data_IF_023507679212
#
_entry.id   IF_023507679212
#
_cell.length_a   1.000
_cell.length_b   1.000
_cell.length_c   1.000
_cell.angle_alpha   90.00
_cell.angle_beta   90.00
_cell.angle_gamma   90.00
#
_symmetry.space_group_name_H-M   'P 1'
#
loop_
_entity.id
_entity.type
_entity.pdbx_description
1 polymer ?
#
# COMPACT_ATOMS: atom_id res chain seq x y z
N UNK A 1 28.68 1.21 3.37
CA UNK A 1 28.83 0.71 4.80
C UNK A 1 28.10 -0.63 5.16
N UNK A 2 26.67 -0.04 5.04
CA UNK A 2 25.83 -1.43 5.31
C UNK A 2 26.11 -2.71 4.59
N UNK A 3 26.53 -2.86 3.29
CA UNK A 3 27.03 -3.76 2.69
C UNK A 3 27.58 -5.38 2.96
N UNK A 4 28.42 -5.07 3.63
CA UNK A 4 29.28 -6.04 4.79
C UNK A 4 28.36 -6.63 5.48
N UNK A 5 26.82 -6.51 6.32
CA UNK A 5 26.44 -6.92 6.71
C UNK A 5 25.29 -7.89 7.07
N UNK A 6 25.00 -7.74 4.97
CA UNK A 6 24.15 -8.94 4.84
C UNK A 6 24.35 -10.12 4.26
N UNK A 7 24.06 -11.71 4.82
CA UNK A 7 24.33 -12.71 4.26
C UNK A 7 24.71 -12.94 2.90
N UNK A 8 25.66 -13.41 2.46
CA UNK A 8 25.99 -13.87 0.36
C UNK A 8 24.81 -14.88 -0.04
N UNK A 9 24.01 -14.54 0.14
CA UNK A 9 22.49 -15.37 -0.15
C UNK A 9 21.91 -14.46 -1.20
N UNK A 10 22.13 -14.44 -2.71
CA UNK A 10 21.86 -14.21 -3.73
C UNK A 10 22.71 -13.91 -5.03
N UNK A 11 21.94 -13.73 -6.36
CA UNK A 11 23.05 -13.38 -7.61
C UNK A 11 23.80 -12.15 -7.44
N UNK A 12 24.88 -12.10 -7.34
CA UNK A 12 25.62 -10.76 -7.20
C UNK A 12 25.34 -10.02 -8.19
N UNK A 13 24.89 -8.72 -8.43
CA UNK A 13 24.94 -7.60 -9.12
C UNK A 13 26.02 -7.19 -9.74
N UNK A 14 25.95 -7.89 -11.17
CA UNK A 14 27.37 -7.50 -12.14
C UNK A 14 27.92 -6.33 -12.58
N UNK A 15 29.15 -5.60 -12.90
CA UNK A 15 28.82 -4.11 -13.02
C UNK A 15 28.62 -3.68 -14.28
N UNK A 16 28.20 -4.62 -15.42
CA UNK A 16 27.70 -4.51 -16.46
C UNK A 16 26.12 -4.31 -16.25
N UNK A 17 25.27 -4.15 -15.19
CA UNK A 17 24.60 -3.70 -15.15
C UNK A 17 24.15 -1.98 -14.79
N UNK A 18 25.08 -1.63 -14.44
CA UNK A 18 25.10 -0.05 -14.26
C UNK A 18 25.42 0.48 -15.27
N UNK A 19 26.89 0.13 -16.22
CA UNK A 19 26.90 1.26 -17.73
C UNK A 19 25.98 0.87 -18.57
N UNK A 20 24.57 0.44 -18.90
CA UNK A 20 23.71 0.72 -19.36
C UNK A 20 22.21 1.75 -19.00
N UNK A 21 22.72 2.11 -18.10
CA UNK A 21 21.45 2.84 -17.45
C UNK A 21 21.84 4.61 -17.39
N UNK A 22 22.93 4.86 -17.88
CA UNK A 22 23.77 6.63 -17.91
C UNK A 22 23.00 7.60 -19.26
N UNK A 23 21.81 7.03 -19.32
CA UNK A 23 20.84 8.19 -20.21
C UNK A 23 20.38 9.29 -19.75
N UNK A 24 20.88 10.83 -19.99
CA UNK A 24 20.25 11.71 -19.96
C UNK A 24 19.20 12.08 -19.15
N UNK A 25 20.00 11.84 -17.74
CA UNK A 25 19.25 11.75 -16.51
C UNK A 25 19.09 13.83 -16.25
N UNK A 26 17.75 13.47 -15.77
CA UNK A 26 17.42 15.26 -14.99
C UNK A 26 18.19 15.19 -13.67
N UNK A 27 18.49 16.70 -13.69
CA UNK A 27 19.35 16.75 -12.73
C UNK A 27 18.42 16.68 -11.03
N UNK A 28 19.07 16.10 -10.09
CA UNK A 28 18.25 16.08 -8.70
C UNK A 28 17.25 17.16 -8.77
N UNK A 29 17.58 18.47 -8.63
CA UNK A 29 16.63 19.57 -8.65
C UNK A 29 15.72 19.45 -9.44
N UNK A 30 15.67 18.99 -10.58
CA UNK A 30 14.71 18.87 -11.65
C UNK A 30 13.33 17.33 -11.58
N UNK A 31 14.02 16.51 -11.21
CA UNK A 31 13.82 15.95 -10.28
C UNK A 31 12.62 15.34 -9.19
N UNK A 32 12.79 16.38 -8.34
CA UNK A 32 12.32 17.28 -7.11
C UNK A 32 11.07 17.70 -7.33
N UNK A 33 11.01 18.49 -8.47
CA UNK A 33 10.03 19.70 -9.32
C UNK A 33 8.81 18.71 -8.65
N UNK A 34 8.36 17.80 -9.08
CA UNK A 34 7.07 17.19 -9.16
C UNK A 34 7.01 16.63 -8.07
N UNK A 35 7.51 16.03 -7.17
CA UNK A 35 7.13 15.87 -5.56
C UNK A 35 7.02 16.62 -4.93
N UNK A 36 7.48 17.67 -4.80
CA UNK A 36 7.26 19.09 -3.97
C UNK A 36 6.40 19.91 -4.54
N UNK A 37 6.43 19.98 -5.78
CA UNK A 37 4.45 20.80 -6.06
C UNK A 37 3.87 19.82 -5.87
N UNK A 38 3.45 18.42 -5.78
CA UNK A 38 2.56 18.05 -5.31
C UNK A 38 2.17 18.08 -4.09
N UNK A 39 3.45 17.94 -3.06
CA UNK A 39 3.46 18.04 -1.84
C UNK A 39 2.79 19.32 -1.35
N UNK A 40 3.34 20.63 -1.78
CA UNK A 40 2.43 21.88 -1.52
C UNK A 40 1.43 21.80 -1.81
N UNK A 41 0.64 21.41 -2.76
CA UNK A 41 -0.71 21.26 -3.23
C UNK A 41 -1.17 20.27 -2.74
N UNK A 42 -1.12 19.14 -2.41
CA UNK A 42 -1.87 18.70 -1.12
C UNK A 42 -2.36 19.14 0.26
N UNK A 43 -0.94 20.28 0.85
CA UNK A 43 -0.54 20.79 1.69
C UNK A 43 -1.57 21.38 2.04
N UNK A 44 -1.54 22.80 0.39
CA UNK A 44 -2.68 23.34 1.12
C UNK A 44 -4.14 23.56 1.74
N UNK A 45 -4.18 22.18 2.25
CA UNK A 45 -5.90 22.03 2.87
C UNK A 45 -5.01 22.16 4.30
N UNK A 46 -4.22 21.73 5.27
CA UNK A 46 -4.40 21.95 6.27
C UNK A 46 -3.50 23.74 6.49
N UNK A 47 -3.10 23.90 5.80
CA UNK A 47 -2.40 25.21 5.77
C UNK A 47 -3.11 26.72 5.21
N UNK A 48 -4.17 26.34 4.30
CA UNK A 48 -4.79 27.25 4.26
C UNK A 48 -6.28 27.18 3.73
N UNK A 49 -6.85 25.94 4.21
CA UNK A 49 -8.43 25.64 4.20
C UNK A 49 -8.82 25.38 2.40
N UNK A 50 -7.91 25.32 1.57
CA UNK A 50 -8.12 25.17 0.17
C UNK A 50 -8.11 23.63 -0.28
N UNK A 51 -8.90 23.28 -0.47
CA UNK A 51 -9.12 21.85 -0.78
C UNK A 51 -8.75 21.65 -2.11
N UNK A 52 -7.82 21.03 -2.79
CA UNK A 52 -7.40 20.71 -3.97
C UNK A 52 -7.22 19.21 -3.91
N UNK A 53 -8.26 18.15 -4.95
CA UNK A 53 -8.33 17.34 -5.36
C UNK A 53 -7.02 16.38 -5.82
N UNK A 54 -6.74 15.23 -4.78
CA UNK A 54 -5.35 14.59 -5.39
C UNK A 54 -5.36 14.12 -7.15
N UNK A 55 -6.45 13.86 -7.55
CA UNK A 55 -7.15 13.71 -9.00
C UNK A 55 -6.58 15.27 -10.00
N UNK A 56 -6.45 16.18 -8.89
CA UNK A 56 -5.83 17.25 -9.76
C UNK A 56 -4.62 17.69 -9.54
N UNK A 57 -4.35 17.25 -8.22
CA UNK A 57 -2.89 18.02 -7.58
C UNK A 57 -1.55 16.95 -8.57
N UNK A 58 -2.00 15.62 -8.06
CA UNK A 58 -1.13 14.65 -8.92
C UNK A 58 -0.46 14.63 -9.89
N UNK A 59 -1.31 15.08 -10.83
CA UNK A 59 -1.15 15.11 -12.45
C UNK A 59 -0.28 16.23 -12.58
N UNK A 60 -0.70 17.72 -11.96
CA UNK A 60 -0.15 19.19 -11.97
C UNK A 60 1.00 18.68 -11.54
N UNK A 61 1.43 18.10 -10.72
CA UNK A 61 2.50 18.27 -10.01
C UNK A 61 3.63 17.44 -11.16
N UNK A 62 2.83 16.47 -11.50
CA UNK A 62 3.71 15.89 -12.96
C UNK A 62 3.89 16.56 -14.40
N UNK A 63 3.20 17.17 -14.40
CA UNK A 63 2.96 18.14 -15.72
C UNK A 63 4.42 19.05 -15.67
N UNK A 64 4.22 19.23 -13.69
CA UNK A 64 5.42 20.41 -13.28
C UNK A 64 6.82 20.00 -13.62
N UNK A 65 7.11 18.80 -13.08
CA UNK A 65 8.16 18.43 -13.18
C UNK A 65 8.46 18.11 -14.66
N UNK A 66 7.85 17.67 -15.90
CA UNK A 66 7.95 17.36 -17.32
C UNK A 66 8.60 18.89 -17.61
N UNK A 67 7.59 19.88 -17.57
CA UNK A 67 8.15 20.89 -17.49
C UNK A 67 9.40 22.13 -16.70
N UNK A 68 9.35 21.03 -16.17
CA UNK A 68 11.02 20.98 -15.53
C UNK A 68 12.29 20.64 -15.99
N UNK A 69 11.94 19.56 -16.66
CA UNK A 69 12.87 18.54 -17.85
C UNK A 69 12.56 19.09 -18.88
N UNK A 70 11.98 19.74 -19.25
CA UNK A 70 11.96 20.38 -20.22
C UNK A 70 11.89 19.32 -21.52
N UNK A 71 11.29 18.43 -21.07
CA UNK A 71 10.83 17.09 -22.16
C UNK A 71 9.07 17.12 -22.94
N UNK A 72 9.05 17.91 -23.42
CA UNK A 72 7.87 18.05 -23.43
C UNK A 72 7.17 16.70 -24.46
N UNK A 73 8.21 16.67 -25.29
CA UNK A 73 7.65 15.81 -25.97
C UNK A 73 7.58 14.08 -25.71
N UNK A 74 8.33 13.60 -24.31
CA UNK A 74 7.66 12.23 -23.41
C UNK A 74 6.14 12.77 -22.97
N UNK A 75 5.48 13.57 -22.72
CA UNK A 75 4.08 13.70 -21.57
C UNK A 75 3.58 12.82 -22.42
N UNK A 76 3.13 12.41 -23.73
CA UNK A 76 2.00 11.50 -24.13
C UNK A 76 2.54 10.48 -23.89
N UNK A 77 4.29 9.94 -23.86
CA UNK A 77 4.49 8.63 -23.29
C UNK A 77 4.63 8.43 -21.95
N UNK A 78 4.91 9.24 -21.42
CA UNK A 78 4.54 9.31 -19.83
C UNK A 78 3.05 8.55 -19.38
N UNK A 79 2.55 9.35 -19.94
CA UNK A 79 0.93 9.44 -19.98
C UNK A 79 0.23 8.42 -20.16
N UNK A 80 0.95 7.51 -21.39
CA UNK A 80 0.35 6.41 -22.04
C UNK A 80 1.01 5.43 -20.56
N UNK A 81 2.17 5.13 -20.37
CA UNK A 81 3.00 4.32 -19.68
C UNK A 81 2.25 4.34 -18.11
N UNK A 82 1.77 5.70 -17.51
CA UNK A 82 1.00 5.80 -16.21
C UNK A 82 -0.03 5.58 -16.68
N UNK A 83 -0.70 5.25 -17.55
CA UNK A 83 -2.15 5.13 -17.82
C UNK A 83 -2.20 3.05 -18.07
N UNK A 84 -1.22 2.51 -18.75
CA UNK A 84 -0.87 1.59 -18.77
C UNK A 84 -0.88 0.72 -17.21
N UNK A 85 0.13 1.57 -16.56
CA UNK A 85 0.56 0.91 -15.39
C UNK A 85 -0.63 0.95 -14.23
N UNK A 86 -1.36 2.02 -14.56
CA UNK A 86 -2.42 2.08 -13.63
C UNK A 86 -3.63 1.17 -14.11
N UNK A 87 -3.64 0.61 -15.24
CA UNK A 87 -4.84 -0.02 -15.67
C UNK A 87 -5.03 -1.36 -15.33
N UNK A 88 -4.33 -2.09 -14.85
CA UNK A 88 -4.62 -3.27 -14.24
C UNK A 88 -4.92 -3.06 -12.55
N UNK A 89 -4.48 -1.90 -12.19
CA UNK A 89 -4.83 -1.49 -10.76
C UNK A 89 -6.12 -0.82 -10.62
N UNK A 90 -6.73 -0.41 -11.55
CA UNK A 90 -8.07 -0.24 -11.93
C UNK A 90 -8.96 -0.98 -11.57
N UNK A 91 -8.82 -1.97 -12.81
CA UNK A 91 -9.61 -2.90 -12.98
C UNK A 91 -9.81 -3.86 -11.85
N UNK A 92 -8.24 -4.01 -10.79
CA UNK A 92 -8.71 -4.85 -9.27
C UNK A 92 -9.37 -4.02 -8.73
N UNK A 93 -9.19 -2.61 -8.50
CA UNK A 93 -10.18 -1.99 -7.70
C UNK A 93 -11.82 -2.08 -8.12
N UNK A 94 -12.06 -2.32 -9.23
CA UNK A 94 -13.60 -2.54 -9.80
C UNK A 94 -13.44 -3.82 -8.77
N UNK A 95 -12.80 -4.97 -9.02
CA UNK A 95 -13.01 -6.13 -8.25
C UNK A 95 -12.98 -5.62 -7.13
N UNK A 96 -12.22 -5.48 -6.96
CA UNK A 96 -12.00 -5.18 -5.05
C UNK A 96 -13.42 -4.65 -4.57
N UNK A 97 -14.17 -3.80 -5.17
CA UNK A 97 -15.08 -3.00 -4.62
C UNK A 97 -16.27 -3.53 -4.68
N UNK A 98 -16.45 -4.74 -6.00
CA UNK A 98 -17.23 -5.25 -6.18
C UNK A 98 -17.70 -6.58 -4.80
N UNK A 99 -16.48 -7.03 -4.23
CA UNK A 99 -16.22 -7.73 -2.90
C UNK A 99 -16.42 -7.10 -2.19
N UNK A 100 -16.00 -6.03 -1.81
CA UNK A 100 -16.71 -5.10 -0.50
C UNK A 100 -18.02 -4.91 -0.31
N UNK A 101 -18.85 -4.66 -1.65
CA UNK A 101 -19.64 -4.71 -1.94
C UNK A 101 -20.68 -6.04 -1.07
N UNK A 102 -20.02 -6.95 -1.73
CA UNK A 102 -21.11 -8.26 -1.31
C UNK A 102 -20.90 -8.81 0.30
N UNK A 103 -19.14 -8.79 0.75
CA UNK A 103 -18.78 -8.83 1.83
C UNK A 103 -19.92 -7.96 2.83
N UNK A 104 -19.85 -6.52 2.55
CA UNK A 104 -21.05 -5.88 3.65
C UNK A 104 -22.21 -6.33 3.51
N UNK A 105 -23.07 -7.20 2.19
CA UNK A 105 -24.10 -7.41 2.12
C UNK A 105 -24.16 -8.57 2.24
N UNK A 106 -23.36 -9.55 3.44
CA UNK A 106 -23.19 -10.90 3.35
C UNK A 106 -23.33 -10.97 4.86
N UNK A 107 -23.07 -12.45 5.44
CA UNK A 107 -23.40 -12.61 6.93
C UNK A 107 -21.84 -12.73 7.30
N UNK A 108 -20.61 -12.83 6.44
CA UNK A 108 -19.54 -12.93 6.67
C UNK A 108 -18.93 -12.03 8.14
N UNK A 109 -19.53 -11.08 8.26
CA UNK A 109 -19.15 -10.04 9.06
C UNK A 109 -19.49 -10.53 10.36
N UNK A 110 -20.56 -11.09 10.43
CA UNK A 110 -21.27 -11.65 11.53
C UNK A 110 -20.72 -12.59 12.13
N UNK A 111 -20.02 -13.72 11.33
CA UNK A 111 -19.64 -14.81 11.33
C UNK A 111 -18.32 -14.43 11.99
N UNK A 112 -17.51 -13.48 11.71
CA UNK A 112 -15.94 -13.07 11.66
C UNK A 112 -16.28 -13.01 13.09
N UNK A 113 -17.34 -11.84 13.72
CA UNK A 113 -17.67 -11.28 15.16
C UNK A 113 -18.13 -12.16 16.09
N UNK A 114 -18.86 -13.52 15.56
CA UNK A 114 -18.87 -14.73 16.35
C UNK A 114 -17.82 -15.40 16.98
N UNK A 115 -17.07 -15.46 15.87
CA UNK A 115 -15.42 -16.79 16.42
C UNK A 115 -14.64 -15.22 17.58
N UNK A 116 -14.61 -13.96 17.08
CA UNK A 116 -13.62 -13.42 17.85
C UNK A 116 -14.42 -13.32 19.10
N UNK A 117 -16.11 -12.95 19.27
CA UNK A 117 -16.76 -13.06 20.53
C UNK A 117 -16.04 -14.13 21.72
N UNK A 118 -15.81 -15.26 21.29
CA UNK A 118 -15.44 -15.98 22.05
C UNK A 118 -13.91 -16.22 22.56
N UNK A 119 -13.35 -15.10 22.19
CA UNK A 119 -12.10 -14.70 22.32
C UNK A 119 -11.71 -13.95 22.82
N UNK A 120 -10.80 -13.47 24.50
CA UNK A 120 -11.12 -12.63 25.77
C UNK A 120 -10.52 -11.16 25.08
N UNK A 121 -10.17 -11.32 23.61
CA UNK A 121 -9.61 -9.78 22.68
C UNK A 121 -10.53 -9.42 22.06
N UNK A 122 -11.54 -9.96 21.48
CA UNK A 122 -11.83 -9.89 20.19
C UNK A 122 -12.44 -8.88 19.63
N UNK A 123 -13.06 -7.72 20.22
CA UNK A 123 -12.88 -6.26 20.49
C UNK A 123 -11.82 -5.90 19.83
N UNK A 124 -10.78 -5.61 20.76
CA UNK A 124 -9.14 -4.77 19.56
C UNK A 124 -8.76 -6.22 18.74
N UNK A 125 -8.70 -7.30 18.71
CA UNK A 125 -8.21 -7.75 17.35
C UNK A 125 -9.19 -7.65 16.23
N UNK A 126 -10.56 -7.27 16.25
CA UNK A 126 -11.40 -6.80 15.03
C UNK A 126 -10.88 -6.17 13.73
N UNK A 127 -10.26 -5.25 14.63
CA UNK A 127 -9.64 -4.42 13.39
C UNK A 127 -8.50 -4.70 12.86
N UNK A 128 -7.51 -5.22 12.98
CA UNK A 128 -6.28 -6.10 12.84
C UNK A 128 -6.45 -7.54 11.78
N UNK A 129 -7.45 -8.15 12.38
CA UNK A 129 -7.41 -9.42 11.85
C UNK A 129 -8.71 -9.48 10.90
N UNK A 130 -9.46 -7.94 10.47
CA UNK A 130 -10.25 -7.99 9.13
C UNK A 130 -9.63 -7.43 8.37
N UNK A 131 -8.82 -6.16 8.84
CA UNK A 131 -7.96 -5.60 8.02
C UNK A 131 -6.43 -6.71 7.05
N UNK A 132 -6.12 -7.85 8.17
CA UNK A 132 -5.28 -9.07 7.58
C UNK A 132 -5.95 -9.88 6.22
N UNK A 133 -7.12 -10.67 7.04
CA UNK A 133 -8.50 -11.46 5.94
C UNK A 133 -9.03 -10.34 5.04
N UNK A 134 -9.26 -9.22 4.55
CA UNK A 134 -9.75 -8.45 3.48
C UNK A 134 -8.64 -8.53 2.93
N UNK A 135 -7.65 -8.13 2.85
CA UNK A 135 -5.74 -8.33 2.45
C UNK A 135 -5.59 -9.30 1.91
N UNK A 136 -5.86 -10.98 2.82
CA UNK A 136 -5.57 -11.93 2.16
C UNK A 136 -6.75 -12.36 0.54
N UNK A 137 -8.18 -11.83 0.72
CA UNK A 137 -8.76 -11.81 -0.26
C UNK A 137 -8.78 -10.72 -1.79
N UNK A 138 -8.12 -9.75 -1.53
CA UNK A 138 -8.00 -8.93 -2.04
C UNK A 138 -6.81 -8.77 -2.82
N UNK A 139 -5.66 -8.97 -1.78
CA UNK A 139 -4.31 -9.34 -2.12
C UNK A 139 -3.82 -8.07 -2.63
N UNK A 140 -3.58 -6.93 -1.74
CA UNK A 140 -3.63 -5.47 -1.62
C UNK A 140 -3.76 -5.02 -0.14
N UNK A 141 -2.50 -4.41 0.26
CA UNK A 141 -2.91 -3.90 1.76
C UNK A 141 -3.92 -2.57 1.31
N UNK A 142 -3.80 -1.69 0.56
CA UNK A 142 -4.91 -0.88 -0.05
C UNK A 142 -6.40 -1.05 -0.09
N UNK A 143 -6.16 -1.89 -0.82
CA UNK A 143 -7.91 -2.48 -1.03
C UNK A 143 -8.47 -3.27 0.04
N UNK A 144 -7.69 -4.28 0.37
CA UNK A 144 -8.26 -4.70 1.70
C UNK A 144 -8.07 -4.27 3.06
N UNK A 145 -7.38 -3.08 3.57
CA UNK A 145 -7.91 -1.91 4.61
C UNK A 145 -9.18 -0.90 4.03
N UNK A 146 -9.61 -0.37 2.64
CA UNK A 146 -10.39 -0.18 2.03
C UNK A 146 -11.82 -1.07 2.44
N UNK A 147 -11.73 -1.62 2.29
CA UNK A 147 -12.98 -3.14 1.99
C UNK A 147 -13.18 -3.07 3.44
N UNK A 148 -12.14 -3.57 4.51
CA UNK A 148 -11.83 -3.98 6.09
C UNK A 148 -12.66 -2.55 6.56
N UNK A 149 -11.99 -1.56 6.38
CA UNK A 149 -12.73 0.09 6.93
C UNK A 149 -14.39 0.42 7.21
N UNK A 150 -14.69 0.10 5.72
CA UNK A 150 -16.15 0.03 5.01
C UNK A 150 -17.15 -0.73 5.78
N UNK A 151 -16.26 -2.01 5.34
CA UNK A 151 -17.66 -3.00 6.10
C UNK A 151 -17.64 -3.17 7.91
N UNK A 152 -16.23 -3.22 8.38
CA UNK A 152 -16.15 -3.49 9.77
C UNK A 152 -16.07 -1.94 10.44
N UNK A 153 -16.23 -0.49 9.70
CA UNK A 153 -16.23 0.42 10.53
C UNK A 153 -16.90 0.71 11.58
N UNK A 154 -18.21 0.69 11.13
CA UNK A 154 -19.29 0.73 12.57
C UNK A 154 -19.17 -0.22 14.04
N UNK A 155 -19.01 -1.50 13.65
CA UNK A 155 -18.33 -2.43 14.66
C UNK A 155 -17.26 -2.15 15.62
N UNK A 156 -15.81 -1.42 14.55
CA UNK A 156 -14.88 -1.43 15.33
C UNK A 156 -15.09 -0.07 16.02
N UNK A 157 -15.65 0.68 16.05
CA UNK A 157 -15.97 1.70 16.37
C UNK A 157 -17.23 1.77 18.03
N UNK A 158 -18.47 0.48 17.49
CA UNK A 158 -19.22 0.03 18.22
C UNK A 158 -18.24 -0.42 19.60
N UNK A 159 -17.18 -1.24 19.58
CA UNK A 159 -15.98 -1.44 20.05
C UNK A 159 -15.49 -0.89 21.32
N UNK A 160 -15.81 0.29 20.82
CA UNK A 160 -15.20 1.52 21.77
C UNK A 160 -13.94 1.89 21.02
N UNK A 161 -13.19 1.21 19.93
CA UNK A 161 -12.24 1.82 19.10
C UNK A 161 -11.91 3.34 18.37
N UNK A 162 -11.39 4.19 18.53
CA UNK A 162 -11.17 5.28 17.90
C UNK A 162 -11.15 5.02 16.33
N UNK A 163 -11.77 5.83 15.42
CA UNK A 163 -11.48 6.07 13.97
C UNK A 163 -9.99 5.79 13.66
N UNK A 164 -9.47 6.61 14.19
CA UNK A 164 -8.05 6.70 13.73
C UNK A 164 -6.94 5.20 14.46
N UNK A 165 -7.07 4.51 15.36
CA UNK A 165 -7.09 3.88 15.86
C UNK A 165 -7.48 2.58 15.07
N UNK A 166 -8.60 2.21 14.92
CA UNK A 166 -9.53 1.62 14.28
C UNK A 166 -8.25 1.05 12.63
N UNK A 167 -8.64 2.19 11.94
CA UNK A 167 -7.94 2.38 10.75
C UNK A 167 -6.38 2.21 10.92
N UNK A 168 -5.53 2.92 11.68
CA UNK A 168 -3.98 2.11 11.61
C UNK A 168 -4.31 1.08 12.11
N UNK A 169 -5.13 0.20 12.97
CA UNK A 169 -4.73 -1.58 13.17
C UNK A 169 -5.57 -2.10 11.44
N UNK A 170 -6.42 -1.67 10.82
CA UNK A 170 -6.94 -2.48 9.98
C UNK A 170 -5.46 -1.91 8.98
N UNK A 171 -5.05 -1.12 8.95
CA UNK A 171 -3.74 -0.30 7.68
C UNK A 171 -2.83 -2.16 8.00
N UNK A 172 -2.28 -1.81 9.75
CA UNK A 172 -0.74 -2.60 10.12
C UNK A 172 -1.49 -4.16 9.40
N UNK A 173 -2.71 -4.83 9.78
CA UNK A 173 -3.05 -6.18 9.57
C UNK A 173 -2.98 -6.33 8.18
N UNK A 174 -3.75 -5.20 7.32
CA UNK A 174 -3.66 -5.62 5.58
C UNK A 174 -2.02 -5.87 5.28
N UNK A 175 -0.96 -5.36 5.98
CA UNK A 175 0.15 -6.04 5.28
C UNK A 175 0.39 -7.02 5.78
N UNK A 176 -0.10 -8.09 6.58
CA UNK A 176 0.50 -9.06 7.26
C UNK A 176 -0.07 -10.36 5.62
N UNK A 177 -0.76 -10.35 4.76
CA UNK A 177 -1.30 -11.05 4.19
C UNK A 177 -1.33 -10.15 2.01
N UNK A 178 -1.07 -9.40 2.46
CA UNK A 178 -0.86 -8.62 0.58
C UNK A 178 -0.04 -9.14 -0.13
N UNK A 179 0.80 -9.79 0.21
CA UNK A 179 2.30 -10.35 -0.92
C UNK A 179 2.01 -11.89 -1.31
N UNK A 180 0.65 -12.14 -1.07
CA UNK A 180 0.56 -13.37 -1.21
C UNK A 180 0.74 -13.63 -2.97
N UNK A 181 0.99 -14.55 -3.80
CA UNK A 181 1.36 -14.94 -4.70
C UNK A 181 0.20 -14.17 -6.53
N UNK A 182 -1.03 -14.46 -5.54
CA UNK A 182 -2.31 -14.00 -6.10
C UNK A 182 -2.58 -12.27 -6.35
N UNK A 183 -1.75 -11.45 -5.41
CA UNK A 183 -1.47 -10.69 -5.30
C UNK A 183 -0.72 -9.37 -6.19
N UNK A 184 -1.03 -8.03 -6.42
CA UNK A 184 -0.25 -7.09 -7.28
C UNK A 184 0.52 -6.84 -6.58
N UNK A 185 0.80 -6.70 -4.97
CA UNK A 185 2.35 -6.52 -4.70
C UNK A 185 3.30 -7.76 -4.96
N UNK A 186 2.93 -8.78 -5.23
CA UNK A 186 3.85 -10.37 -4.82
C UNK A 186 4.83 -9.71 -6.56
N UNK A 187 3.56 -9.28 -7.55
CA UNK A 187 4.23 -8.80 -8.55
C UNK A 187 4.98 -7.75 -9.06
N UNK A 188 4.65 -6.42 -8.45
CA UNK A 188 4.99 -5.31 -8.63
C UNK A 188 6.82 -5.12 -7.67
N UNK A 189 6.66 -6.33 -6.63
CA UNK A 189 8.03 -6.38 -5.92
C UNK A 189 8.80 -7.19 -6.34
N UNK A 190 8.80 -8.46 -6.99
CA UNK A 190 9.21 -9.33 -7.85
C UNK A 190 9.93 -9.10 -8.93
N UNK A 191 9.28 -8.08 -9.90
CA UNK A 191 9.47 -7.44 -11.01
C UNK A 191 10.42 -6.28 -10.87
N UNK A 192 10.76 -5.35 -9.48
CA UNK A 192 11.53 -4.50 -9.58
C UNK A 192 13.12 -4.94 -9.54
N UNK A 193 13.04 -6.16 -9.30
CA UNK A 193 14.43 -7.12 -9.03
C UNK A 193 14.84 -7.97 -9.61
N UNK A 194 14.00 -8.40 -10.66
CA UNK A 194 13.83 -9.68 -11.60
C UNK A 194 14.12 -11.03 -10.77
N UNK A 195 13.72 -11.28 -9.60
CA UNK A 195 13.50 -12.05 -8.88
C UNK A 195 12.14 -13.11 -9.26
N UNK A 196 13.23 -14.76 -9.59
CA UNK A 196 12.54 -15.99 -9.86
C UNK A 196 11.42 -16.02 -8.81
N UNK A 197 10.42 -16.79 -9.82
CA UNK A 197 9.20 -16.98 -8.78
C UNK A 197 9.53 -17.66 -7.12
N UNK A 198 10.54 -18.88 -7.63
CA UNK A 198 11.05 -19.43 -6.34
C UNK A 198 11.95 -18.73 -5.45
N UNK A 199 12.59 -18.03 -5.83
CA UNK A 199 13.24 -17.21 -4.64
C UNK A 199 11.96 -16.28 -4.04
N UNK A 200 11.40 -15.67 -4.55
CA UNK A 200 9.96 -14.68 -4.53
C UNK A 200 9.55 -15.55 -3.41
N UNK A 201 8.86 -16.56 -3.63
CA UNK A 201 8.10 -17.19 -2.52
C UNK A 201 9.11 -17.57 -1.25
N UNK A 202 10.24 -17.59 -0.95
CA UNK A 202 10.91 -17.78 0.07
C UNK A 202 10.83 -16.37 1.11
N UNK A 203 10.43 -15.36 0.19
CA UNK A 203 10.72 -13.83 0.92
C UNK A 203 8.99 -13.93 1.45
N UNK A 204 8.39 -14.17 1.24
CA UNK A 204 6.75 -14.49 2.04
C UNK A 204 6.57 -14.66 3.37
N UNK A 205 7.95 -15.66 4.09
CA UNK A 205 7.69 -15.79 5.81
C UNK A 205 8.05 -14.36 6.20
N UNK A 206 8.99 -13.74 5.41
CA UNK A 206 9.69 -12.71 6.00
C UNK A 206 8.74 -11.18 6.05
N UNK A 207 7.57 -11.28 5.09
CA UNK A 207 6.92 -9.95 4.71
C UNK A 207 6.32 -10.49 6.03
N UNK A 208 5.46 -12.18 5.90
CA UNK A 208 4.53 -12.12 6.63
C UNK A 208 4.70 -11.54 8.48
N UNK A 209 5.95 -12.09 8.13
CA UNK A 209 6.77 -11.58 9.95
C UNK A 209 6.66 -10.24 10.43
N UNK A 210 7.28 -9.37 9.24
CA UNK A 210 7.16 -7.92 9.46
C UNK A 210 6.19 -7.71 9.73
N UNK A 211 5.00 -7.39 8.74
CA UNK A 211 3.42 -7.55 8.89
C UNK A 211 2.85 -7.73 10.18
N UNK A 212 3.19 -9.31 11.02
CA UNK A 212 2.58 -9.52 11.97
C UNK A 212 3.32 -8.15 13.47
N UNK A 213 4.76 -8.09 12.94
CA UNK A 213 4.91 -7.26 13.91
C UNK A 213 4.52 -5.74 14.23
N UNK A 214 4.21 -5.27 12.93
CA UNK A 214 4.13 -4.09 12.66
C UNK A 214 2.39 -3.82 13.29
N UNK A 215 1.49 -5.46 12.95
CA UNK A 215 0.40 -4.76 13.57
C UNK A 215 -0.07 -5.35 15.47
N UNK A 216 0.75 -6.13 16.26
CA UNK A 216 1.01 -6.05 17.55
C UNK A 216 1.80 -4.65 18.02
N UNK A 217 2.83 -4.37 16.91
CA UNK A 217 2.70 -2.68 17.20
C UNK A 217 1.45 -1.61 17.21
N UNK A 218 0.76 -2.14 16.44
CA UNK A 218 -0.27 -0.96 16.47
C UNK A 218 -1.19 -1.27 17.50
N UNK A 219 -1.20 -3.01 17.84
CA UNK A 219 -2.32 -3.13 18.70
C UNK A 219 -1.62 -2.56 20.07
N UNK A 220 -0.28 -3.25 20.34
CA UNK A 220 0.10 -2.91 21.94
C UNK A 220 0.03 -1.06 21.81
N UNK A 221 0.69 -0.36 21.05
CA UNK A 221 0.19 1.10 21.40
C UNK A 221 -1.02 1.58 21.65
N UNK A 222 -1.96 1.24 20.75
CA UNK A 222 -3.21 1.17 21.21
C UNK A 222 -3.67 1.05 23.01
N UNK A 223 -3.16 -0.27 23.27
CA UNK A 223 -3.62 -0.60 24.86
C UNK A 223 -2.68 -0.07 25.62
N UNK A 224 -1.44 0.59 25.15
CA UNK A 224 -0.38 1.32 26.10
C UNK A 224 -1.52 2.65 26.15
N UNK A 225 -1.86 3.40 24.96
CA UNK A 225 -2.36 5.00 25.33
C UNK A 225 -3.98 4.85 26.01
N UNK A 226 -4.71 4.07 25.82
CA UNK A 226 -5.82 3.65 26.48
C UNK A 226 -5.62 2.64 27.33
#
# INVERSE_FOLDING_TARGET
>A
MLTRLMPKRGVPVTEDDISSRQGNLPSFAVSMVAPVVTILLLSLRPICNVVIDPLIALPAGGIAGILAARKWSTLKECVGYGLEKMSFVAILLIGTGAIAGIIKASTIKDVLLDVLAQTNMGEVLIAPISGALMSAATASTTAGATVASSSFAETIMAAGISGIWGAAMINTGATVLDHLPHGSFYHATGGSVSLSFNDRLKLIPYEKAIGIILTVGSVATYLLVH
#
